data_IF_963837469246
#
_entry.id   IF_963837469246
#
_cell.length_a   1.000
_cell.length_b   1.000
_cell.length_c   1.000
_cell.angle_alpha   90.00
_cell.angle_beta   90.00
_cell.angle_gamma   90.00
#
_symmetry.space_group_name_H-M   'P 1'
#
loop_
_entity.id
_entity.type
_entity.pdbx_description
1 polymer ?
#
# COMPACT_ATOMS: atom_id res chain seq x y z
N UNK A 1 -25.56 13.63 19.77
CA UNK A 1 -26.18 13.31 18.28
C UNK A 1 -25.00 13.23 17.35
N UNK A 2 -23.89 12.43 17.73
CA UNK A 2 -22.69 12.72 16.80
C UNK A 2 -21.88 11.59 16.54
N UNK A 3 -23.03 10.50 15.78
CA UNK A 3 -22.48 9.36 15.57
C UNK A 3 -22.13 9.38 13.61
N UNK A 4 -22.85 10.15 13.04
CA UNK A 4 -22.25 10.63 11.58
C UNK A 4 -20.75 10.74 11.34
N UNK A 5 -20.48 11.35 12.19
CA UNK A 5 -18.32 11.74 11.51
C UNK A 5 -17.55 10.30 11.78
N UNK A 6 -17.60 9.18 12.90
CA UNK A 6 -17.07 8.43 12.42
C UNK A 6 -16.69 7.58 10.86
N UNK A 7 -18.29 7.71 10.29
CA UNK A 7 -18.57 6.85 8.43
C UNK A 7 -17.78 8.04 7.79
N UNK A 8 -17.70 9.56 7.83
CA UNK A 8 -16.94 10.28 6.97
C UNK A 8 -15.19 9.95 7.29
N UNK A 9 -14.75 10.22 8.19
CA UNK A 9 -13.83 9.72 9.03
C UNK A 9 -12.78 8.73 9.02
N UNK A 10 -13.48 7.27 8.64
CA UNK A 10 -13.43 6.03 8.17
C UNK A 10 -12.06 6.22 7.25
N UNK A 11 -10.77 7.01 7.16
CA UNK A 11 -9.81 7.60 6.42
C UNK A 11 -9.19 5.94 6.03
N UNK A 12 -9.51 5.55 5.29
CA UNK A 12 -8.87 3.79 4.79
C UNK A 12 -7.12 4.18 4.99
N UNK A 13 -6.23 3.32 5.75
CA UNK A 13 -5.15 3.46 5.92
C UNK A 13 -4.60 4.09 3.89
N UNK A 14 -4.19 5.26 3.91
CA UNK A 14 -3.42 5.28 2.40
C UNK A 14 -2.20 4.61 2.68
N UNK A 15 -2.09 3.81 1.68
CA UNK A 15 -0.74 3.09 1.19
C UNK A 15 -0.55 3.46 -0.06
N UNK A 16 1.06 3.72 0.44
CA UNK A 16 2.34 4.10 -0.37
C UNK A 16 2.18 2.99 -1.62
N UNK A 17 2.75 3.06 -2.83
CA UNK A 17 3.05 2.02 -3.69
C UNK A 17 4.10 2.76 -4.48
N UNK A 18 4.93 2.59 -4.69
CA UNK A 18 6.59 2.40 -5.42
C UNK A 18 6.62 1.58 -7.43
N UNK A 19 6.65 2.28 -7.91
CA UNK A 19 6.58 1.59 -9.24
C UNK A 19 8.10 1.40 -9.54
N UNK A 20 8.57 -0.02 -10.13
CA UNK A 20 9.80 -0.13 -10.08
C UNK A 20 9.88 -0.21 -11.63
N UNK A 21 11.13 0.21 -12.14
CA UNK A 21 11.30 -0.54 -13.33
C UNK A 21 12.12 -2.16 -14.16
N UNK A 22 12.03 -2.39 -15.03
CA UNK A 22 12.73 -3.54 -15.19
C UNK A 22 13.97 -3.88 -14.98
N UNK A 23 14.68 -2.69 -14.49
CA UNK A 23 16.45 -2.86 -13.39
C UNK A 23 15.69 -2.88 -12.34
N UNK A 24 14.99 -2.37 -11.40
CA UNK A 24 14.90 -2.53 -10.18
C UNK A 24 14.87 -1.03 -9.59
N UNK A 25 14.56 0.01 -10.74
CA UNK A 25 14.96 1.07 -9.89
C UNK A 25 13.21 2.20 -9.51
N UNK A 26 13.75 2.40 -8.83
CA UNK A 26 11.80 3.19 -8.57
C UNK A 26 11.54 4.77 -9.13
N UNK A 27 11.01 4.68 -10.17
CA UNK A 27 10.51 5.46 -10.96
C UNK A 27 9.60 6.21 -10.88
N UNK A 28 8.74 5.94 -9.88
CA UNK A 28 7.03 7.02 -9.42
C UNK A 28 7.00 6.30 -7.72
N UNK A 29 6.03 6.91 -7.32
CA UNK A 29 5.23 7.25 -5.90
C UNK A 29 4.18 7.36 -6.28
N UNK A 30 2.85 6.59 -5.59
CA UNK A 30 1.52 7.09 -5.76
C UNK A 30 1.41 6.70 -4.41
N UNK A 31 0.13 7.19 -3.70
CA UNK A 31 -0.31 7.34 -2.66
C UNK A 31 -1.95 6.39 -2.90
N UNK A 32 -2.68 5.44 -2.85
CA UNK A 32 -3.66 4.88 -3.14
C UNK A 32 -4.33 4.08 -1.99
N UNK A 33 -5.33 4.49 -1.67
CA UNK A 33 -6.23 3.10 -0.85
C UNK A 33 -6.25 1.75 -1.72
N UNK A 34 -6.44 1.63 -2.79
CA UNK A 34 -6.27 1.00 -4.03
C UNK A 34 -5.30 0.49 -4.44
N UNK A 35 -4.98 -0.89 -4.80
CA UNK A 35 -3.71 -1.48 -5.59
C UNK A 35 -4.11 -0.36 -6.66
N UNK A 36 -3.00 -0.42 -7.44
CA UNK A 36 -3.10 0.59 -8.48
C UNK A 36 -2.99 -1.00 -9.49
N UNK A 37 -3.93 -0.60 -10.48
CA UNK A 37 -3.84 -1.13 -12.01
C UNK A 37 -2.42 -0.85 -12.64
N UNK A 38 -1.67 -1.75 -13.02
CA UNK A 38 -0.53 -1.63 -13.70
C UNK A 38 0.01 -2.78 -13.01
N UNK A 39 1.83 -2.73 -14.28
CA UNK A 39 2.56 -4.18 -13.84
C UNK A 39 3.34 -3.07 -12.93
N UNK A 40 4.74 -3.69 -12.60
CA UNK A 40 5.64 -3.04 -11.60
C UNK A 40 5.31 -2.97 -10.56
N UNK A 41 4.05 -2.34 -9.63
CA UNK A 41 3.79 -1.36 -8.75
C UNK A 41 4.18 -2.34 -7.37
N UNK A 42 5.06 -1.91 -6.71
CA UNK A 42 5.11 -2.09 -5.31
C UNK A 42 4.55 -1.38 -4.09
N UNK A 43 3.97 -2.21 -3.21
CA UNK A 43 3.48 -1.50 -2.02
C UNK A 43 4.70 -1.21 -1.12
N UNK A 44 4.48 -0.37 -0.85
CA UNK A 44 5.68 0.42 0.39
C UNK A 44 5.66 0.86 1.77
N UNK A 45 5.93 0.95 2.45
CA UNK A 45 5.43 1.41 4.11
C UNK A 45 5.69 3.36 3.97
N UNK A 46 6.47 4.06 3.17
CA UNK A 46 6.76 5.22 3.54
C UNK A 46 6.97 5.53 1.94
N UNK A 47 7.17 6.90 1.68
CA UNK A 47 7.04 7.41 0.15
C UNK A 47 8.05 8.45 -0.07
N UNK A 48 9.14 7.98 0.05
CA UNK A 48 10.44 8.74 0.06
C UNK A 48 11.04 9.52 -1.31
N UNK A 49 11.17 10.04 -1.51
CA UNK A 49 11.63 11.02 -2.69
C UNK A 49 13.48 10.52 -3.29
N UNK A 50 13.53 10.08 -1.95
CA UNK A 50 15.55 9.82 -2.14
C UNK A 50 14.87 8.48 -2.29
N UNK A 51 14.49 7.60 -3.19
CA UNK A 51 14.34 6.42 -3.74
C UNK A 51 14.10 6.15 -5.08
N UNK A 52 13.61 7.93 -5.33
CA UNK A 52 13.34 8.14 -6.98
C UNK A 52 14.93 8.10 -8.01
N UNK A 53 14.91 7.14 -8.68
CA UNK A 53 15.81 6.56 -9.57
C UNK A 53 17.03 5.71 -8.44
N UNK A 54 16.50 5.38 -7.61
CA UNK A 54 17.61 4.39 -6.80
C UNK A 54 16.70 2.70 -7.01
N UNK A 55 17.69 1.95 -6.36
CA UNK A 55 16.86 0.48 -6.23
C UNK A 55 16.14 0.48 -5.15
N UNK A 56 15.47 0.11 -4.59
CA UNK A 56 14.18 0.11 -4.04
C UNK A 56 14.58 -0.93 -2.80
N UNK A 57 15.21 -0.89 -1.55
CA UNK A 57 15.84 -1.56 -0.39
C UNK A 57 14.39 -2.72 -0.18
N UNK A 58 14.87 -4.04 -0.26
CA UNK A 58 13.53 -5.06 0.40
C UNK A 58 13.25 -4.80 1.79
N UNK A 59 13.64 -4.02 2.41
CA UNK A 59 12.97 -3.24 3.82
C UNK A 59 11.97 -2.60 3.69
N UNK A 60 12.14 -1.76 2.43
CA UNK A 60 10.80 -0.74 2.58
C UNK A 60 9.75 -1.40 1.50
N UNK A 61 10.18 -2.30 0.91
CA UNK A 61 9.13 -3.35 0.21
C UNK A 61 8.00 -3.98 1.30
N UNK A 62 6.99 -3.32 1.41
CA UNK A 62 5.60 -3.87 2.16
C UNK A 62 5.07 -4.57 1.27
N UNK A 63 5.80 -6.80 1.37
CA UNK A 63 5.33 -7.77 0.55
C UNK A 63 3.42 -7.41 1.33
N UNK A 64 2.72 -7.51 -0.12
CA UNK A 64 1.33 -7.33 0.19
C UNK A 64 1.02 -8.65 1.36
N UNK A 65 1.18 -8.58 2.52
CA UNK A 65 0.52 -9.65 3.39
C UNK A 65 -1.01 -9.17 2.95
N UNK A 66 -1.28 -10.18 1.42
CA UNK A 66 -3.03 -10.66 1.36
C UNK A 66 -3.55 -10.72 2.84
N UNK A 67 -4.27 -9.49 3.29
CA UNK A 67 -5.16 -9.79 4.54
C UNK A 67 -5.99 -10.72 4.64
N UNK A 68 -5.49 -11.86 4.48
CA UNK A 68 -6.13 -13.61 4.46
C UNK A 68 -7.29 -12.79 5.62
N UNK A 69 -8.47 -12.69 5.11
CA UNK A 69 -9.61 -13.06 5.98
C UNK A 69 -9.81 -13.80 7.27
N UNK A 70 -9.67 -12.64 7.97
CA UNK A 70 -9.92 -12.41 9.46
C UNK A 70 -11.40 -13.02 9.48
N UNK A 71 -11.89 -12.40 9.02
CA UNK A 71 -13.31 -12.78 9.06
C UNK A 71 -14.24 -13.75 8.52
N UNK A 72 -13.17 -14.59 7.77
CA UNK A 72 -13.56 -16.59 7.82
C UNK A 72 -13.32 -17.09 8.77
N UNK A 73 -12.53 -16.67 10.13
CA UNK A 73 -12.15 -17.14 11.05
C UNK A 73 -13.57 -17.25 12.33
N UNK A 74 -14.05 -16.34 11.82
CA UNK A 74 -15.21 -15.49 13.09
C UNK A 74 -16.76 -16.75 12.74
N UNK A 75 -16.91 -16.88 11.82
CA UNK A 75 -17.80 -17.81 11.08
C UNK A 75 -17.81 -19.34 11.38
N UNK A 76 -16.76 -19.52 11.92
CA UNK A 76 -16.51 -21.08 11.92
C UNK A 76 -16.45 -21.39 13.79
N UNK A 77 -16.81 -20.48 14.34
CA UNK A 77 -17.63 -20.92 15.92
C UNK A 77 -18.98 -21.37 16.69
#
# INVERSE_FOLDING_TARGET
MNSFWSLLFKRQPQRHFARLDAKGLCQAFKCCEQPPVGAGWVEVNESGLHWLNRPLPASARLVPRRRGNLLQRALAA
#
